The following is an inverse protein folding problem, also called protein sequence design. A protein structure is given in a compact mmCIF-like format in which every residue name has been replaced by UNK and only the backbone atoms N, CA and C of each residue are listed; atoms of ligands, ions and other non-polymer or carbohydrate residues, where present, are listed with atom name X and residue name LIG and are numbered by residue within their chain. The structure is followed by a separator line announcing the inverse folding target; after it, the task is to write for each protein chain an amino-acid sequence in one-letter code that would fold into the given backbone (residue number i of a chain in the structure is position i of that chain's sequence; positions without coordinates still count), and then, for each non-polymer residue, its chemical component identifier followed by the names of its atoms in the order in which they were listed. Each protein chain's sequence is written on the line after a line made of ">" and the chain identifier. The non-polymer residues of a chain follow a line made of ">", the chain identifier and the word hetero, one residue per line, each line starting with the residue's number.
data_IF_450011386122
#
_entry.id   IF_450011386122
#
_cell.length_a   1.000
_cell.length_b   1.000
_cell.length_c   1.000
_cell.angle_alpha   90.00
_cell.angle_beta   90.00
_cell.angle_gamma   90.00
#
_symmetry.space_group_name_H-M   'P 1'
#
loop_
_entity.id
_entity.type
_entity.pdbx_description
1 polymer ?
#
# COMPACT_ATOMS: atom_id res chain seq x y z
N UNK A 1 6.92 -0.29 2.67
CA UNK A 1 7.15 -1.36 2.05
C UNK A 1 6.86 -2.88 2.47
N UNK A 2 6.23 -2.50 4.09
CA UNK A 2 5.25 -4.07 4.88
C UNK A 2 4.47 -4.41 3.94
N UNK A 3 3.92 -3.71 4.14
CA UNK A 3 2.17 -3.31 3.29
C UNK A 3 1.99 -3.91 1.76
N UNK A 4 3.44 -3.56 0.77
CA UNK A 4 3.27 -4.10 -0.45
C UNK A 4 3.40 -6.01 -0.49
N UNK A 5 4.59 -6.33 0.58
CA UNK A 5 4.70 -7.42 0.72
C UNK A 5 3.46 -7.97 1.24
N UNK A 6 2.65 -7.63 2.02
CA UNK A 6 1.57 -7.93 3.24
C UNK A 6 0.40 -8.36 1.80
N UNK A 7 0.03 -7.45 0.99
CA UNK A 7 -0.70 -7.42 -0.34
C UNK A 7 -0.07 -8.71 -1.09
N UNK A 8 1.07 -8.67 -1.63
CA UNK A 8 1.28 -9.66 -2.79
C UNK A 8 1.21 -11.33 -1.89
N UNK A 9 1.83 -11.03 -0.69
CA UNK A 9 1.56 -12.83 -0.52
C UNK A 9 0.02 -12.77 0.19
N UNK A 10 -0.66 -12.21 0.23
CA UNK A 10 -2.29 -12.37 0.11
C UNK A 10 -2.98 -13.02 -1.27
N UNK A 11 -2.21 -12.42 -2.41
CA UNK A 11 -2.56 -12.45 -3.64
C UNK A 11 -3.68 -11.24 -4.11
N UNK A 12 -3.77 -9.67 -3.25
CA UNK A 12 -3.93 -8.86 -3.64
C UNK A 12 -3.17 -7.87 -4.19
N UNK A 13 -3.94 -7.35 -5.63
CA UNK A 13 -3.37 -6.50 -6.43
C UNK A 13 -2.85 -5.32 -5.63
N UNK A 14 -1.89 -5.05 -5.76
CA UNK A 14 -1.28 -3.59 -4.61
C UNK A 14 -0.63 -2.86 -5.72
N UNK A 15 -1.26 -1.78 -6.17
CA UNK A 15 -1.16 -0.68 -6.81
C UNK A 15 -0.89 0.54 -6.33
N UNK A 16 0.89 0.96 -6.13
CA UNK A 16 1.38 2.35 -5.25
C UNK A 16 1.09 3.26 -6.22
N UNK A 17 0.08 4.30 -6.12
CA UNK A 17 -0.85 5.30 -6.35
C UNK A 17 0.75 6.33 -6.26
N UNK A 18 0.79 6.59 -5.19
CA UNK A 18 1.69 7.91 -5.38
C UNK A 18 2.40 7.95 -3.84
N UNK A 19 3.78 8.18 -3.65
CA UNK A 19 4.90 7.97 -2.71
C UNK A 19 5.37 9.44 -2.50
N UNK A 20 4.95 10.52 -1.66
CA UNK A 20 6.10 11.58 -1.33
C UNK A 20 7.34 11.49 -0.59
N UNK A 21 8.25 11.52 -1.37
CA UNK A 21 9.04 11.43 -0.24
C UNK A 21 9.61 12.83 0.80
N UNK A 22 9.92 12.40 1.67
CA UNK A 22 9.84 13.77 2.48
C UNK A 22 11.01 14.49 2.44
N UNK A 23 11.54 15.57 2.58
CA UNK A 23 12.32 16.87 2.35
C UNK A 23 13.36 16.29 2.96
N UNK A 24 13.31 16.11 4.62
CA UNK A 24 15.00 16.03 5.10
C UNK A 24 15.21 14.42 5.49
N UNK A 25 14.22 13.85 5.64
CA UNK A 25 13.92 12.46 5.55
C UNK A 25 12.97 11.68 5.45
N UNK A 26 12.62 9.97 4.83
CA UNK A 26 11.33 9.52 5.47
C UNK A 26 10.48 10.24 3.94
N UNK A 27 8.89 9.10 4.20
CA UNK A 27 8.28 9.30 3.43
C UNK A 27 6.90 10.19 4.16
N UNK A 28 6.57 11.22 3.11
CA UNK A 28 5.78 12.28 3.72
C UNK A 28 4.63 11.41 3.50
N UNK A 29 3.96 11.40 2.85
CA UNK A 29 2.42 10.48 2.47
C UNK A 29 2.79 9.28 0.98
N UNK A 30 2.42 8.34 1.39
CA UNK A 30 2.43 7.07 0.73
C UNK A 30 0.62 6.70 0.58
N UNK A 31 0.26 6.55 -0.74
CA UNK A 31 -1.22 6.17 -1.08
C UNK A 31 -0.67 4.94 -1.95
N UNK A 32 -1.54 4.41 -1.42
CA UNK A 32 -1.63 2.52 -1.60
C UNK A 32 -3.05 1.73 -2.20
N UNK A 33 -3.10 1.60 -3.24
CA UNK A 33 -4.54 1.00 -3.45
C UNK A 33 -4.33 -0.20 -3.93
N UNK A 34 -4.95 -0.86 -3.18
CA UNK A 34 -5.49 -2.35 -2.72
C UNK A 34 -6.91 -3.08 -3.58
N UNK A 35 -6.45 -3.57 -4.80
CA UNK A 35 -7.73 -4.24 -5.46
C UNK A 35 -7.66 -5.60 -5.27
N UNK A 36 -9.49 -6.56 -4.93
CA UNK A 36 -9.23 -7.13 -4.68
C UNK A 36 -10.53 -7.98 -4.11
N UNK A 37 -11.39 -9.01 -3.93
CA UNK A 37 -12.31 -9.22 -3.06
C UNK A 37 -11.47 -9.31 -1.64
N UNK A 38 -12.82 -8.53 -1.19
CA UNK A 38 -12.69 -8.34 0.55
C UNK A 38 -11.47 -7.18 0.82
N UNK A 39 -10.80 -6.50 -0.12
CA UNK A 39 -10.12 -5.92 0.23
C UNK A 39 -9.83 -4.77 1.33
N UNK A 40 -10.99 -3.91 1.46
CA UNK A 40 -11.58 -3.00 2.68
C UNK A 40 -11.69 -3.73 3.94
N UNK A 41 -12.21 -4.90 3.59
CA UNK A 41 -13.08 -6.10 5.15
C UNK A 41 -11.41 -6.35 5.64
N UNK A 42 -9.99 -6.33 5.23
CA UNK A 42 -9.24 -7.04 5.95
C UNK A 42 -8.05 -5.68 6.37
N UNK A 43 -8.81 -4.76 5.84
CA UNK A 43 -8.13 -3.35 6.36
C UNK A 43 -8.29 -2.58 7.61
N UNK A 44 -9.72 -3.05 8.25
CA UNK A 44 -10.05 -2.53 9.14
C UNK A 44 -9.63 -2.84 10.36
#
# INVERSE_FOLDING_TARGET
>A
RMYLRWGDARGFDTELIEVSPGEVAGIKSATIHFKGEYAFGWLR
#
